data_IF_944080351291
#
_entry.id   IF_944080351291
#
_cell.length_a   1.000
_cell.length_b   1.000
_cell.length_c   1.000
_cell.angle_alpha   90.00
_cell.angle_beta   90.00
_cell.angle_gamma   90.00
#
_symmetry.space_group_name_H-M   'P 1'
#
loop_
_entity.id
_entity.type
_entity.pdbx_description
1 polymer ?
#
# COMPACT_ATOMS: atom_id res chain seq x y z
N UNK A 1 32.37 2.33 5.04
CA UNK A 1 31.52 3.45 4.52
C UNK A 1 30.43 3.13 3.62
N UNK A 2 30.44 1.43 2.88
CA UNK A 2 29.35 1.59 1.73
C UNK A 2 27.92 0.47 2.35
N UNK A 3 28.30 -0.08 3.61
CA UNK A 3 26.90 -0.43 4.31
C UNK A 3 25.66 0.15 4.59
N UNK A 4 26.13 1.49 4.85
CA UNK A 4 25.10 2.52 5.21
C UNK A 4 24.46 3.28 3.92
N UNK A 5 25.17 3.46 2.82
CA UNK A 5 24.57 4.41 1.82
C UNK A 5 23.39 3.10 0.97
N UNK A 6 24.29 1.45 1.06
CA UNK A 6 23.56 0.80 0.20
C UNK A 6 21.86 0.34 1.57
N UNK A 7 22.12 0.63 2.98
CA UNK A 7 20.75 0.34 3.61
C UNK A 7 19.96 1.43 3.32
N UNK A 8 20.45 3.03 3.03
CA UNK A 8 19.40 3.94 2.88
C UNK A 8 19.06 4.02 1.56
N UNK A 9 19.32 3.51 0.55
CA UNK A 9 18.71 3.54 -0.55
C UNK A 9 17.95 2.24 -1.02
N UNK A 10 18.35 1.19 -0.22
CA UNK A 10 16.72 0.11 0.25
C UNK A 10 15.71 0.50 0.67
N UNK A 11 15.95 1.50 1.89
CA UNK A 11 15.02 2.24 2.90
C UNK A 11 14.30 3.33 2.00
N UNK A 12 14.70 4.05 1.08
CA UNK A 12 14.12 4.66 0.34
C UNK A 12 13.03 3.67 -1.09
N UNK A 13 13.87 3.11 -1.58
CA UNK A 13 13.09 2.34 -2.50
C UNK A 13 12.00 1.20 -1.00
N UNK A 14 12.23 0.85 -0.45
CA UNK A 14 11.10 0.32 0.30
C UNK A 14 9.76 1.06 0.36
N UNK A 15 10.07 2.66 0.70
CA UNK A 15 9.36 4.01 1.17
C UNK A 15 8.55 3.76 0.19
N UNK A 16 9.46 4.29 -1.52
CA UNK A 16 8.89 4.19 -2.49
C UNK A 16 7.73 3.06 -2.72
N UNK A 17 7.80 2.01 -2.80
CA UNK A 17 6.86 1.02 -3.26
C UNK A 17 5.44 0.81 -2.36
N UNK A 18 5.97 1.10 -0.62
CA UNK A 18 4.87 1.76 0.30
C UNK A 18 4.48 2.59 -0.12
N UNK A 19 4.48 4.15 -0.53
CA UNK A 19 3.64 5.08 -0.99
C UNK A 19 2.88 4.45 -2.73
N UNK A 20 3.66 3.90 -3.14
CA UNK A 20 3.15 3.73 -4.58
C UNK A 20 1.61 2.57 -4.38
N UNK A 21 1.75 1.69 -3.28
CA UNK A 21 0.63 0.93 -2.66
C UNK A 21 -0.03 1.52 -1.97
N UNK A 22 0.28 2.23 -1.45
CA UNK A 22 -0.72 3.41 -1.29
C UNK A 22 -1.75 4.48 -1.95
N UNK A 23 -1.35 4.53 -2.97
CA UNK A 23 -1.44 5.03 -4.09
C UNK A 23 -2.74 3.97 -4.82
N UNK A 24 -1.77 2.81 -5.51
CA UNK A 24 -2.57 2.00 -5.94
C UNK A 24 -3.75 1.14 -5.01
N UNK A 25 -3.82 1.53 -3.68
CA UNK A 25 -5.18 1.15 -3.27
C UNK A 25 -6.09 1.89 -3.06
N UNK A 26 -5.43 3.19 -2.51
CA UNK A 26 -6.77 4.65 -2.96
C UNK A 26 -7.60 4.33 -4.20
N UNK A 27 -6.46 4.24 -5.59
CA UNK A 27 -7.45 4.48 -6.86
C UNK A 27 -8.48 2.93 -7.22
N UNK A 28 -7.59 1.91 -6.65
CA UNK A 28 -8.87 0.64 -6.54
C UNK A 28 -10.16 0.42 -5.86
N UNK A 29 -9.90 1.63 -4.13
CA UNK A 29 -10.93 1.70 -3.73
C UNK A 29 -11.94 2.99 -4.50
N UNK A 30 -11.26 3.84 -4.83
CA UNK A 30 -12.52 4.50 -5.85
C UNK A 30 -12.76 4.27 -7.18
N UNK A 31 -12.16 3.19 -7.81
CA UNK A 31 -12.86 2.19 -8.99
C UNK A 31 -13.38 1.37 -8.03
N UNK A 32 -13.70 0.39 -7.20
CA UNK A 32 -14.27 -0.12 -6.77
C UNK A 32 -15.79 0.73 -6.68
N UNK A 33 -15.70 1.52 -5.21
CA UNK A 33 -16.94 2.11 -5.29
C UNK A 33 -17.64 3.06 -6.20
N UNK A 34 -16.53 3.53 -6.87
CA UNK A 34 -17.70 3.49 -8.70
C UNK A 34 -18.36 2.58 -9.39
N UNK A 35 -17.73 1.12 -9.42
CA UNK A 35 -18.14 0.10 -10.09
C UNK A 35 -19.22 -0.59 -9.24
N UNK A 36 -19.44 -0.55 -7.47
CA UNK A 36 -20.51 -0.89 -6.91
C UNK A 36 -22.22 -0.22 -7.33
N UNK A 37 -22.01 1.23 -8.18
CA UNK A 37 -23.06 1.74 -8.57
C UNK A 37 -23.25 1.49 -10.29
N UNK A 38 -22.03 0.77 -10.41
CA UNK A 38 -22.70 0.31 -12.24
C UNK A 38 -23.28 -0.79 -12.07
N UNK A 39 -24.33 -0.99 -13.24
CA UNK A 39 -25.45 -1.92 -13.21
C UNK A 39 -24.46 -3.63 -14.18
N UNK A 40 -23.47 -3.51 -14.63
CA UNK A 40 -22.36 -4.37 -15.03
C UNK A 40 -21.83 -5.06 -13.92
N UNK A 41 -22.15 -6.86 -13.70
CA UNK A 41 -21.58 -7.59 -12.95
C UNK A 41 -20.11 -7.50 -13.15
N UNK A 42 -19.80 -7.49 -14.55
CA UNK A 42 -18.10 -7.76 -14.86
C UNK A 42 -17.09 -6.31 -14.57
N UNK A 43 -17.68 -5.29 -14.79
CA UNK A 43 -16.73 -3.77 -14.38
C UNK A 43 -16.33 -4.18 -12.22
N UNK A 44 -18.32 -5.04 -11.66
CA UNK A 44 -17.69 -4.82 -10.37
C UNK A 44 -16.59 -6.05 -9.86
N UNK A 45 -16.92 -7.24 -10.78
CA UNK A 45 -15.69 -7.86 -10.62
C UNK A 45 -14.02 -7.49 -10.95
N UNK A 46 -14.36 -6.81 -12.09
CA UNK A 46 -12.84 -6.28 -11.83
C UNK A 46 -11.91 -5.75 -10.96
N UNK A 47 -13.30 -4.40 -10.75
CA UNK A 47 -12.58 -3.44 -9.35
C UNK A 47 -12.38 -4.21 -8.12
N UNK A 48 -13.22 -5.23 -8.14
CA UNK A 48 -13.22 -6.21 -6.40
C UNK A 48 -11.61 -6.84 -6.93
N UNK A 49 -11.25 -7.58 -7.95
CA UNK A 49 -10.32 -8.20 -8.31
C UNK A 49 -8.98 -7.00 -7.85
N UNK A 50 -9.19 -5.72 -8.82
CA UNK A 50 -8.01 -4.50 -8.31
C UNK A 50 -7.91 -4.57 -6.95
N UNK A 51 -8.68 -4.22 -5.89
CA UNK A 51 -8.53 -3.67 -4.74
C UNK A 51 -8.14 -4.78 -3.94
N UNK A 52 -8.65 -5.99 -4.09
CA UNK A 52 -7.86 -7.21 -3.57
C UNK A 52 -6.36 -7.41 -4.04
N UNK A 53 -5.92 -7.21 -5.32
CA UNK A 53 -4.72 -7.04 -5.72
C UNK A 53 -4.04 -6.09 -5.28
N UNK A 54 -4.60 -5.39 -4.36
CA UNK A 54 -3.53 -3.85 -4.25
C UNK A 54 -3.52 -3.79 -2.68
N UNK A 55 -4.85 -4.47 -1.92
CA UNK A 55 -4.22 -4.80 -0.43
C UNK A 55 -3.34 -5.94 -0.65
N UNK A 56 -3.19 -7.06 -1.16
CA UNK A 56 -1.68 -7.94 -1.41
C UNK A 56 -0.54 -6.76 -1.19
N UNK A 57 0.00 -6.31 -2.34
CA UNK A 57 0.68 -5.58 -2.60
C UNK A 57 0.83 -4.80 -0.88
N UNK A 58 0.48 -4.30 -0.72
CA UNK A 58 -0.42 -2.85 0.56
C UNK A 58 0.42 -3.70 1.90
N UNK A 59 -0.14 -4.92 1.69
CA UNK A 59 0.37 -5.97 3.08
C UNK A 59 2.18 -6.50 2.52
N UNK A 60 2.25 -6.89 1.75
CA UNK A 60 4.33 -7.24 1.04
C UNK A 60 4.83 -5.90 1.65
N UNK A 61 4.28 -4.65 1.16
CA UNK A 61 5.09 -3.49 1.21
C UNK A 61 5.24 -2.80 2.80
N UNK A 62 4.10 -3.22 3.52
CA UNK A 62 3.91 -3.67 5.08
C UNK A 62 5.29 -4.14 5.88
N UNK A 63 5.18 -5.57 5.55
CA UNK A 63 5.85 -6.43 6.15
C UNK A 63 7.49 -6.27 5.76
N UNK A 64 7.80 -5.73 3.79
CA UNK A 64 9.19 -5.22 4.03
C UNK A 64 9.56 -4.17 4.77
N UNK A 65 8.79 -3.09 4.98
CA UNK A 65 8.76 -2.12 5.76
C UNK A 65 9.55 -2.44 7.44
N UNK A 66 8.58 -3.23 7.65
CA UNK A 66 8.93 -3.66 9.09
C UNK A 66 9.94 -4.71 9.49
N UNK A 67 10.52 -5.06 8.11
CA UNK A 67 11.68 -5.76 7.96
C UNK A 67 13.18 -5.21 8.02
N UNK A 68 13.32 -4.03 7.80
CA UNK A 68 14.60 -3.01 7.28
C UNK A 68 14.42 -2.54 8.62
N UNK A 69 15.77 -2.74 9.03
CA UNK A 69 16.23 -1.94 10.13
C UNK A 69 16.42 -0.65 10.42
N UNK A 70 15.47 0.29 11.64
CA UNK A 70 15.49 1.68 10.76
C UNK A 70 15.84 2.44 11.86
N UNK A 71 16.84 3.17 12.28
CA UNK A 71 17.80 3.86 13.12
C UNK A 71 17.42 5.19 12.55
N UNK A 72 17.21 5.79 11.56
CA UNK A 72 17.19 7.56 11.38
C UNK A 72 16.06 7.78 10.45
N UNK A 73 14.92 7.09 10.25
CA UNK A 73 13.42 7.30 9.58
C UNK A 73 12.11 6.49 10.08
N UNK A 74 12.54 6.37 11.13
CA UNK A 74 11.04 5.57 12.09
C UNK A 74 9.97 6.27 12.37
N UNK A 75 10.11 7.50 12.08
CA UNK A 75 8.47 8.20 12.10
C UNK A 75 8.15 8.36 10.90
N UNK A 76 8.64 8.55 9.54
CA UNK A 76 8.21 8.47 8.09
C UNK A 76 7.78 7.09 8.07
N UNK A 77 8.32 5.98 8.65
CA UNK A 77 7.75 4.60 8.42
C UNK A 77 6.84 4.47 9.59
N UNK A 78 6.32 5.09 10.86
CA UNK A 78 5.45 4.87 11.35
C UNK A 78 4.53 5.54 11.23
N UNK A 79 4.67 6.25 9.94
CA UNK A 79 3.18 7.45 9.20
C UNK A 79 3.33 6.43 8.26
N UNK A 80 3.92 5.96 7.60
CA UNK A 80 3.22 5.58 6.59
C UNK A 80 3.20 3.99 6.68
N UNK A 81 2.91 3.44 7.57
CA UNK A 81 2.63 1.99 8.56
C UNK A 81 1.12 2.38 8.91
N UNK A 82 0.84 3.66 9.08
CA UNK A 82 -0.54 3.92 9.86
C UNK A 82 -1.46 4.59 9.01
N UNK A 83 -0.72 5.07 7.45
CA UNK A 83 -1.91 5.28 6.00
C UNK A 83 -2.19 3.89 5.76
N UNK A 84 -1.40 2.62 5.56
CA UNK A 84 -1.51 1.76 5.07
C UNK A 84 -2.08 0.74 5.61
N UNK A 85 -2.21 0.76 7.37
CA UNK A 85 -3.34 0.22 8.16
C UNK A 85 -4.61 1.08 7.65
N UNK A 86 -5.13 2.77 7.44
CA UNK A 86 -6.46 3.41 7.69
C UNK A 86 -6.46 2.66 6.10
N UNK A 87 -5.38 2.58 5.48
CA UNK A 87 -6.03 2.68 4.02
C UNK A 87 -6.53 0.59 3.60
N UNK A 88 -6.10 -0.14 4.37
CA UNK A 88 -7.13 -2.09 4.37
C UNK A 88 -7.80 -1.75 5.20
N UNK A 89 -7.85 -0.96 6.26
CA UNK A 89 -9.30 -0.97 7.11
C UNK A 89 -9.98 -0.60 6.45
N UNK A 90 -10.28 0.65 6.03
CA UNK A 90 -10.92 1.13 5.34
C UNK A 90 -11.72 0.69 4.18
N UNK A 91 -11.08 -0.14 3.33
CA UNK A 91 -11.47 -0.85 2.20
C UNK A 91 -12.14 -2.28 2.78
N UNK A 92 -11.83 -2.65 3.50
CA UNK A 92 -12.88 -3.96 4.47
C UNK A 92 -14.42 -3.10 4.56
N UNK A 93 -15.21 -2.00 4.35
CA UNK A 93 -15.76 -1.01 4.92
C UNK A 93 -16.82 -1.44 3.53
N UNK A 94 -16.53 -1.94 2.47
CA UNK A 94 -17.21 -1.55 1.12
C UNK A 94 -17.81 -3.05 1.12
#
# INVERSE_FOLDING_TARGET
MTEYLQHQQRLEHVLTSVNEAIHELNQAREEAAKAQASADPEDRQHAWAKLEQAERRAAEAKTQLLSEPNHSQEQQILQNLQELEDAISSSRQY
#
